data_IF_177969708636
#
_entry.id   IF_177969708636
#
_cell.length_a   1.000
_cell.length_b   1.000
_cell.length_c   1.000
_cell.angle_alpha   90.00
_cell.angle_beta   90.00
_cell.angle_gamma   90.00
#
_symmetry.space_group_name_H-M   'P 1'
#
loop_
_entity.id
_entity.type
_entity.pdbx_description
1 polymer ?
#
# COMPACT_ATOMS: atom_id res chain seq x y z
N UNK A 1 31.20 2.57 -2.60
CA UNK A 1 29.79 3.83 -3.23
C UNK A 1 30.46 3.98 -4.89
N UNK A 2 29.47 3.84 -6.04
CA UNK A 2 30.02 4.03 -7.39
C UNK A 2 30.34 5.49 -7.88
N UNK A 3 30.27 6.13 -7.05
CA UNK A 3 30.17 7.90 -7.20
C UNK A 3 29.36 8.73 -7.89
N UNK A 4 28.15 7.96 -8.07
CA UNK A 4 27.19 8.35 -9.17
C UNK A 4 26.61 9.38 -8.05
N UNK A 5 26.11 10.49 -8.98
CA UNK A 5 25.18 11.66 -8.77
C UNK A 5 23.71 11.07 -8.70
N UNK A 6 23.54 11.57 -6.99
CA UNK A 6 21.93 11.20 -7.62
C UNK A 6 20.53 12.09 -8.11
N UNK A 7 21.06 13.49 -8.22
CA UNK A 7 20.41 14.41 -9.50
C UNK A 7 20.29 14.26 -11.05
N UNK A 8 21.48 13.06 -10.94
CA UNK A 8 21.31 12.55 -12.85
C UNK A 8 20.23 12.42 -13.20
N UNK A 9 19.89 12.82 -14.17
CA UNK A 9 18.92 12.49 -14.82
C UNK A 9 18.40 10.88 -15.34
N UNK A 10 19.32 9.77 -15.80
CA UNK A 10 19.24 8.54 -15.65
C UNK A 10 19.24 7.75 -14.33
N UNK A 11 19.61 8.40 -13.37
CA UNK A 11 19.43 7.82 -11.90
C UNK A 11 17.88 8.57 -11.41
N UNK A 12 17.40 9.38 -12.06
CA UNK A 12 15.94 9.65 -11.95
C UNK A 12 14.88 9.17 -12.61
N UNK A 13 15.12 9.04 -13.81
CA UNK A 13 14.39 7.93 -14.60
C UNK A 13 14.27 6.59 -14.33
N UNK A 14 15.26 5.72 -13.83
CA UNK A 14 15.55 4.41 -13.26
C UNK A 14 14.53 4.56 -12.03
N UNK A 15 14.67 5.14 -11.42
CA UNK A 15 14.32 5.49 -9.75
C UNK A 15 12.88 5.59 -10.30
N UNK A 16 12.34 6.52 -11.15
CA UNK A 16 10.51 6.69 -11.20
C UNK A 16 10.15 5.16 -11.77
N UNK A 17 10.46 4.88 -12.68
CA UNK A 17 10.39 3.45 -13.73
C UNK A 17 10.37 2.47 -12.00
N UNK A 18 11.27 2.75 -11.84
CA UNK A 18 10.99 1.45 -10.71
C UNK A 18 10.28 2.38 -9.49
N UNK A 19 9.23 3.02 -9.12
CA UNK A 19 8.58 3.65 -8.16
C UNK A 19 6.80 3.96 -8.59
N UNK A 20 6.92 4.27 -9.85
CA UNK A 20 5.90 4.68 -10.78
C UNK A 20 5.05 3.78 -9.94
N UNK A 21 5.15 2.50 -10.88
CA UNK A 21 3.76 1.52 -10.00
C UNK A 21 3.49 1.69 -8.86
N UNK A 22 4.29 1.31 -7.75
CA UNK A 22 3.38 1.58 -6.79
C UNK A 22 2.86 2.70 -6.31
N UNK A 23 3.44 3.49 -6.65
CA UNK A 23 3.15 5.71 -6.05
C UNK A 23 1.80 5.29 -6.79
N UNK A 24 1.44 5.03 -8.18
CA UNK A 24 0.11 5.04 -8.73
C UNK A 24 -0.84 3.66 -7.52
N UNK A 25 -0.41 2.55 -7.65
CA UNK A 25 -1.23 2.09 -6.77
C UNK A 25 -1.98 2.33 -5.48
N UNK A 26 -0.91 2.82 -4.78
CA UNK A 26 -1.22 3.74 -3.65
C UNK A 26 -2.17 4.99 -3.83
N UNK A 27 -1.65 5.43 -4.86
CA UNK A 27 -2.76 6.59 -4.81
C UNK A 27 -3.86 6.10 -5.21
N UNK A 28 -4.15 4.86 -5.83
CA UNK A 28 -5.14 4.35 -6.06
C UNK A 28 -5.98 4.21 -4.75
N UNK A 29 -5.33 3.30 -4.22
CA UNK A 29 -6.04 2.66 -2.85
C UNK A 29 -6.41 4.17 -1.92
N UNK A 30 -5.63 4.97 -1.56
CA UNK A 30 -5.94 5.71 -0.99
C UNK A 30 -6.84 6.32 -1.71
N UNK A 31 -6.99 6.96 -2.78
CA UNK A 31 -7.97 7.69 -3.03
C UNK A 31 -9.41 6.40 -2.83
N UNK A 32 -9.70 5.46 -3.39
CA UNK A 32 -10.94 4.73 -3.07
C UNK A 32 -11.06 4.35 -1.91
N UNK A 33 -9.85 4.22 -0.64
CA UNK A 33 -10.57 4.24 0.40
C UNK A 33 -11.30 5.47 0.87
N UNK A 34 -10.89 6.71 0.46
CA UNK A 34 -11.09 8.03 0.96
C UNK A 34 -12.74 8.15 0.45
N UNK A 35 -13.30 7.64 -0.98
CA UNK A 35 -14.11 7.69 -1.68
C UNK A 35 -15.35 6.92 -0.74
N UNK A 36 -14.55 5.36 -0.38
CA UNK A 36 -15.85 4.51 0.13
C UNK A 36 -16.01 4.96 1.95
N UNK A 37 -14.94 5.78 2.08
CA UNK A 37 -15.62 6.28 3.96
C UNK A 37 -15.76 7.54 4.27
N UNK A 38 -15.61 8.28 3.03
CA UNK A 38 -15.89 9.80 3.43
C UNK A 38 -17.48 10.31 2.82
N UNK A 39 -17.97 9.25 1.70
CA UNK A 39 -19.12 9.52 0.96
C UNK A 39 -20.16 9.20 1.86
N UNK A 40 -21.53 9.60 2.10
CA UNK A 40 -22.71 9.30 3.07
C UNK A 40 -23.93 8.33 1.98
N UNK A 41 -23.02 8.25 0.60
CA UNK A 41 -24.10 7.33 -0.23
C UNK A 41 -24.41 5.77 0.62
N UNK A 42 -25.71 5.65 0.26
CA UNK A 42 -26.66 4.46 1.16
C UNK A 42 -26.11 3.12 0.15
N UNK A 43 -25.73 3.53 -1.34
CA UNK A 43 -24.68 2.47 -2.17
C UNK A 43 -23.50 1.87 -0.99
N UNK A 44 -22.89 2.94 -1.12
CA UNK A 44 -21.68 2.53 -0.62
C UNK A 44 -21.46 2.14 1.00
N UNK A 45 -22.41 2.34 1.90
CA UNK A 45 -22.78 1.97 2.82
C UNK A 45 -22.61 0.35 2.34
N UNK A 46 -23.60 -0.05 1.77
CA UNK A 46 -24.00 -1.25 1.48
C UNK A 46 -22.89 -2.28 1.37
N UNK A 47 -21.95 -1.62 0.35
CA UNK A 47 -20.40 -2.32 0.02
C UNK A 47 -19.64 -2.16 0.99
N UNK A 48 -19.53 -0.93 1.83
CA UNK A 48 -18.79 -1.52 3.03
C UNK A 48 -19.08 -2.33 4.41
N UNK A 49 -20.56 -2.55 4.05
CA UNK A 49 -20.72 -3.27 5.63
C UNK A 49 -20.83 -4.78 5.20
N UNK A 50 -21.23 -4.94 3.70
CA UNK A 50 -21.17 -6.32 3.04
C UNK A 50 -19.45 -6.77 3.36
N UNK A 51 -18.61 -5.68 3.01
CA UNK A 51 -17.04 -5.97 2.79
C UNK A 51 -16.37 -6.07 4.40
N UNK A 52 -17.03 -5.17 4.90
CA UNK A 52 -16.83 -5.65 6.33
C UNK A 52 -16.88 -6.26 7.04
N UNK A 53 -18.54 -7.24 6.98
CA UNK A 53 -19.03 -8.65 7.67
C UNK A 53 -18.10 -10.01 7.06
N UNK A 54 -17.60 -9.94 5.22
CA UNK A 54 -17.28 -10.84 4.85
C UNK A 54 -15.51 -10.58 5.73
N UNK A 55 -14.79 -9.53 6.02
CA UNK A 55 -14.02 -9.76 6.72
C UNK A 55 -13.40 -10.43 7.83
N UNK A 56 -14.92 -9.55 8.82
CA UNK A 56 -14.94 -10.52 10.37
C UNK A 56 -15.22 -11.78 10.20
N UNK A 57 -16.07 -12.03 9.36
CA UNK A 57 -16.90 -13.70 9.21
C UNK A 57 -14.95 -15.14 8.92
N UNK A 58 -14.07 -14.03 8.33
CA UNK A 58 -13.42 -14.68 7.63
C UNK A 58 -11.89 -14.81 8.62
N UNK A 59 -11.07 -15.05 9.13
CA UNK A 59 -10.38 -14.55 10.45
C UNK A 59 -9.32 -14.98 9.60
N UNK A 60 -8.49 -15.82 8.36
CA UNK A 60 -7.61 -16.19 7.87
C UNK A 60 -7.54 -14.97 6.51
N UNK A 61 -8.65 -14.40 6.34
CA UNK A 61 -8.41 -13.12 5.69
C UNK A 61 -7.81 -11.58 6.39
N UNK A 62 -8.73 -11.83 7.77
CA UNK A 62 -8.86 -10.50 8.02
C UNK A 62 -7.03 -10.31 8.92
N UNK A 63 -6.31 -11.42 9.09
CA UNK A 63 -5.26 -11.58 9.58
C UNK A 63 -3.89 -11.18 8.07
N UNK A 64 -4.33 -11.74 7.12
CA UNK A 64 -3.90 -11.10 6.08
C UNK A 64 -4.19 -9.53 5.87
N UNK A 65 -5.23 -8.78 6.23
CA UNK A 65 -5.15 -7.92 5.65
C UNK A 65 -4.13 -6.81 6.70
N UNK A 66 -4.33 -7.19 8.21
CA UNK A 66 -3.41 -7.15 9.37
C UNK A 66 -2.06 -6.53 8.64
N UNK A 67 -1.80 -7.81 8.62
CA UNK A 67 -0.36 -8.11 8.02
C UNK A 67 0.12 -6.93 7.15
N UNK A 68 -0.82 -6.95 5.75
CA UNK A 68 -0.79 -5.97 4.87
C UNK A 68 -0.11 -4.72 5.27
N UNK A 69 -1.95 -4.10 6.51
CA UNK A 69 -1.66 -2.65 6.58
C UNK A 69 -0.51 -2.38 7.80
N UNK A 70 0.43 -3.30 8.55
CA UNK A 70 1.12 -3.54 8.85
C UNK A 70 2.61 -3.42 8.28
N UNK A 71 2.44 -3.54 7.03
CA UNK A 71 3.62 -3.48 5.97
C UNK A 71 4.77 -4.82 6.12
N UNK A 72 3.76 -5.72 6.80
CA UNK A 72 4.54 -6.96 6.88
C UNK A 72 4.42 -7.73 6.05
N UNK A 73 3.87 -7.93 5.24
CA UNK A 73 3.92 -8.70 3.53
C UNK A 73 4.83 -8.37 2.54
N UNK A 74 5.38 -9.14 2.45
CA UNK A 74 6.53 -9.20 0.78
C UNK A 74 8.12 -8.82 1.41
N UNK A 75 8.83 -8.34 0.50
CA UNK A 75 10.35 -8.11 1.25
C UNK A 75 10.47 -6.94 1.91
N UNK A 76 10.25 -7.78 3.66
CA UNK A 76 10.85 -6.41 4.59
C UNK A 76 11.81 -5.71 4.83
N UNK A 77 11.97 -4.82 4.28
CA UNK A 77 13.57 -3.76 4.32
C UNK A 77 14.25 -3.75 5.83
N UNK A 78 15.73 -4.42 5.34
CA UNK A 78 16.19 -4.46 6.66
C UNK A 78 16.87 -3.81 7.71
N UNK A 79 16.10 -2.41 7.48
CA UNK A 79 15.88 -1.61 8.42
C UNK A 79 14.63 -2.08 9.63
N UNK A 80 13.45 -2.42 8.97
CA UNK A 80 12.64 -3.03 9.61
C UNK A 80 12.60 -3.77 10.34
N UNK A 81 13.70 -4.81 9.64
CA UNK A 81 14.21 -5.85 10.80
C UNK A 81 14.99 -5.24 11.94
N UNK A 82 15.41 -4.70 11.59
CA UNK A 82 16.56 -3.79 13.14
C UNK A 82 18.54 -4.32 12.23
N UNK A 83 18.25 -4.62 10.70
CA UNK A 83 19.51 -4.74 10.12
C UNK A 83 19.96 -3.87 9.81
N UNK A 84 21.20 -3.59 10.06
CA UNK A 84 22.26 -2.25 9.77
C UNK A 84 22.70 -2.36 7.94
N UNK A 85 22.69 -1.31 7.42
CA UNK A 85 22.81 -1.22 6.02
C UNK A 85 23.51 -1.25 5.22
#
# INVERSE_FOLDING_TARGET
RLGIDLGQSDVLERYQRCRRFDTMAMGLATNSLNLLFSNKSTLLRAVRDIGLGLVDRAPPLKEMFIRQAAGLSGQVPRLLKGEAL
#
